data_IF_567531415913
#
_entry.id   IF_567531415913
#
_cell.length_a   1.000
_cell.length_b   1.000
_cell.length_c   1.000
_cell.angle_alpha   90.00
_cell.angle_beta   90.00
_cell.angle_gamma   90.00
#
_symmetry.space_group_name_H-M   'P 1'
#
loop_
_entity.id
_entity.type
_entity.pdbx_description
1 polymer ?
#
# COMPACT_ATOMS: atom_id res chain seq x y z
N UNK A 1 -21.69 19.06 37.27
CA UNK A 1 -22.33 20.18 36.13
C UNK A 1 -22.71 21.87 36.94
N UNK A 2 -21.25 22.51 37.34
CA UNK A 2 -21.60 23.67 37.79
C UNK A 2 -22.13 24.88 36.64
N UNK A 3 -23.19 25.49 37.01
CA UNK A 3 -23.50 26.43 35.85
C UNK A 3 -22.67 28.00 36.76
N UNK A 4 -22.23 29.23 36.12
CA UNK A 4 -21.57 29.85 36.52
C UNK A 4 -22.24 30.48 37.28
N UNK A 5 -21.50 30.54 39.08
CA UNK A 5 -22.60 31.24 40.28
C UNK A 5 -21.78 30.52 41.53
N UNK A 6 -21.55 29.35 41.33
CA UNK A 6 -21.12 28.56 42.48
C UNK A 6 -19.83 27.73 42.69
N UNK A 7 -19.44 27.89 43.87
CA UNK A 7 -18.16 27.00 44.29
C UNK A 7 -17.95 25.80 43.56
N UNK A 8 -17.66 25.69 42.37
CA UNK A 8 -17.32 24.18 41.84
C UNK A 8 -16.42 23.65 42.54
N UNK A 9 -16.77 21.75 43.53
CA UNK A 9 -16.09 21.29 44.03
C UNK A 9 -14.55 21.00 42.68
N UNK A 10 -13.52 21.00 43.51
CA UNK A 10 -12.02 20.35 42.68
C UNK A 10 -12.29 19.94 41.94
N UNK A 11 -12.13 19.78 40.69
CA UNK A 11 -12.35 18.14 39.96
C UNK A 11 -11.41 17.52 40.04
N UNK A 12 -11.54 15.94 40.52
CA UNK A 12 -9.97 15.22 41.15
C UNK A 12 -10.45 14.20 40.03
N UNK A 13 -9.13 13.46 39.34
CA UNK A 13 -9.56 12.15 38.52
C UNK A 13 -8.29 11.42 38.85
N UNK A 14 -8.51 9.89 39.72
CA UNK A 14 -7.62 8.60 39.26
C UNK A 14 -7.59 8.10 38.29
N UNK A 15 -5.81 7.78 38.29
CA UNK A 15 -5.36 6.90 37.51
C UNK A 15 -4.86 5.73 37.36
N UNK A 16 -5.42 4.96 36.54
CA UNK A 16 -4.91 3.36 37.02
C UNK A 16 -4.28 3.09 35.50
N UNK A 17 -3.28 1.97 35.72
CA UNK A 17 -3.16 1.34 34.58
C UNK A 17 -3.93 0.20 33.93
N UNK A 18 -3.71 -0.19 32.34
CA UNK A 18 -5.04 -1.08 31.94
C UNK A 18 -4.98 -2.51 33.30
N UNK A 19 -4.36 -2.71 33.61
CA UNK A 19 -3.89 -4.31 34.86
C UNK A 19 -4.49 -3.53 36.10
N UNK A 20 -5.08 -2.36 36.68
CA UNK A 20 -5.26 -1.65 37.26
C UNK A 20 -4.47 -1.52 38.97
N UNK A 21 -3.04 -0.85 38.11
CA UNK A 21 -2.39 -0.76 39.54
C UNK A 21 -2.70 0.94 39.52
N UNK A 22 -2.50 1.20 40.87
CA UNK A 22 -2.92 2.75 41.19
C UNK A 22 -1.92 3.81 40.78
N UNK A 23 -2.03 4.84 39.87
CA UNK A 23 -1.24 5.66 39.41
C UNK A 23 -1.16 6.98 39.99
N UNK A 24 -2.19 7.02 41.30
CA UNK A 24 -2.65 7.89 41.71
C UNK A 24 -3.51 9.16 40.98
N UNK A 25 -3.50 10.70 41.87
CA UNK A 25 -4.72 11.24 41.57
C UNK A 25 -4.35 12.29 41.05
N UNK A 26 -5.10 13.15 40.07
CA UNK A 26 -4.44 14.60 39.38
C UNK A 26 -5.81 15.49 39.48
N UNK A 27 -5.53 16.65 40.05
CA UNK A 27 -6.66 17.79 39.95
C UNK A 27 -6.69 18.45 39.12
N UNK A 28 -7.07 18.74 37.77
CA UNK A 28 -7.30 19.59 36.55
C UNK A 28 -8.35 20.89 36.72
N UNK A 29 -8.19 22.01 36.23
CA UNK A 29 -9.06 22.14 35.83
C UNK A 29 -10.16 22.76 35.26
N UNK A 30 -9.77 21.56 34.03
CA UNK A 30 -10.76 21.87 33.24
C UNK A 30 -10.03 20.22 32.53
N UNK A 31 -11.13 18.84 32.51
CA UNK A 31 -11.38 17.80 32.16
C UNK A 31 -11.78 17.90 30.49
N UNK A 32 -11.69 17.35 29.05
CA UNK A 32 -12.35 16.95 27.86
C UNK A 32 -11.76 15.36 27.85
N UNK A 33 -13.61 14.97 27.79
CA UNK A 33 -13.80 13.73 27.41
C UNK A 33 -13.27 13.47 26.18
N UNK A 34 -12.66 12.94 24.99
CA UNK A 34 -12.63 13.02 23.90
C UNK A 34 -12.57 11.08 23.42
N UNK A 35 -13.44 10.42 23.99
CA UNK A 35 -13.32 9.05 23.91
C UNK A 35 -13.64 8.28 22.71
N UNK A 36 -14.24 8.74 22.02
CA UNK A 36 -15.42 8.47 21.04
C UNK A 36 -16.23 8.66 20.76
N UNK A 37 -17.29 8.25 19.51
CA UNK A 37 -18.56 8.49 19.11
C UNK A 37 -19.45 7.51 18.95
N UNK A 38 -20.50 7.47 19.07
CA UNK A 38 -21.66 6.42 19.21
C UNK A 38 -22.50 6.46 17.76
N UNK A 39 -22.70 5.59 17.13
CA UNK A 39 -23.77 6.19 15.88
C UNK A 39 -25.26 6.69 16.10
N UNK A 40 -26.17 7.44 15.67
CA UNK A 40 -27.51 7.45 15.83
C UNK A 40 -28.36 6.81 15.23
N UNK A 41 -29.23 5.93 15.70
CA UNK A 41 -30.38 4.65 14.63
C UNK A 41 -30.96 3.96 15.63
N UNK A 42 -29.91 3.29 15.92
CA UNK A 42 -30.23 2.26 17.34
C UNK A 42 -31.26 1.90 18.58
N UNK A 43 -31.42 3.72 18.58
CA UNK A 43 -31.99 4.48 19.72
C UNK A 43 -33.53 4.41 18.96
N UNK A 44 -34.78 3.88 19.23
CA UNK A 44 -36.05 3.16 19.64
C UNK A 44 -36.68 4.45 18.68
N UNK A 45 -36.09 5.67 18.81
CA UNK A 45 -36.66 7.43 18.16
C UNK A 45 -36.72 7.41 16.62
N UNK A 46 -36.51 6.27 15.50
CA UNK A 46 -36.59 6.09 14.55
C UNK A 46 -37.29 5.04 13.84
N UNK A 47 -37.81 3.82 15.13
CA UNK A 47 -38.48 2.71 14.41
C UNK A 47 -37.84 2.04 13.87
N UNK A 48 -36.30 2.29 12.80
CA UNK A 48 -35.35 1.49 12.31
C UNK A 48 -35.53 0.34 12.86
N UNK A 49 -35.45 -0.25 13.31
CA UNK A 49 -35.20 -1.89 13.81
C UNK A 49 -36.90 -2.66 13.57
N UNK A 50 -37.61 -1.92 14.48
CA UNK A 50 -38.81 -2.75 14.07
C UNK A 50 -39.38 -2.71 13.02
N UNK A 51 -38.86 -2.13 11.98
CA UNK A 51 -39.31 -2.20 10.37
C UNK A 51 -38.47 -3.22 9.50
N UNK A 52 -37.41 -3.63 10.57
CA UNK A 52 -36.81 -4.59 9.82
C UNK A 52 -34.99 -4.06 9.37
N UNK A 53 -34.47 -2.77 9.94
CA UNK A 53 -33.03 -2.57 9.73
C UNK A 53 -32.59 -3.15 10.54
N UNK A 54 -31.21 -3.62 9.89
CA UNK A 54 -30.37 -4.31 10.54
C UNK A 54 -29.25 -4.05 11.10
N UNK A 55 -29.29 -3.81 12.52
CA UNK A 55 -27.43 -3.12 13.35
C UNK A 55 -26.49 -4.04 13.62
N UNK A 56 -25.17 -3.40 13.17
CA UNK A 56 -24.23 -3.99 14.19
C UNK A 56 -23.88 -4.11 15.56
N UNK A 57 -22.56 -4.91 16.08
CA UNK A 57 -22.74 -4.50 17.68
C UNK A 57 -22.63 -3.38 17.91
N UNK A 58 -21.92 -2.24 17.12
CA UNK A 58 -21.70 -0.99 17.59
C UNK A 58 -23.08 -0.35 18.31
N UNK A 59 -24.00 -0.84 17.14
CA UNK A 59 -25.12 0.36 16.90
C UNK A 59 -25.52 0.92 15.46
N UNK A 60 -24.23 0.73 14.70
CA UNK A 60 -24.19 1.25 13.15
C UNK A 60 -25.56 0.73 12.47
N UNK A 61 -26.19 1.21 11.08
CA UNK A 61 -27.06 0.69 10.70
C UNK A 61 -26.28 0.04 9.11
N UNK A 62 -26.46 -1.14 9.39
CA UNK A 62 -25.62 -2.22 7.91
C UNK A 62 -26.18 -1.26 6.95
N UNK A 63 -25.11 -1.68 6.29
CA UNK A 63 -25.78 -0.92 5.00
C UNK A 63 -24.68 -2.02 3.62
N UNK A 64 -24.84 -2.05 2.44
CA UNK A 64 -24.45 -2.84 1.13
C UNK A 64 -23.39 -1.45 0.59
N UNK A 65 -22.76 -1.77 -0.45
CA UNK A 65 -21.87 -0.91 -1.20
C UNK A 65 -22.76 0.61 -1.52
N UNK A 66 -23.70 -0.17 -1.84
CA UNK A 66 -24.55 1.62 -2.97
C UNK A 66 -25.32 1.84 -1.47
N UNK A 67 -25.24 2.00 -0.20
CA UNK A 67 -25.11 2.27 1.00
C UNK A 67 -27.23 2.16 1.14
N UNK A 68 -27.47 1.04 0.77
CA UNK A 68 -28.63 0.60 0.75
C UNK A 68 -28.87 -0.34 1.94
N UNK A 69 -30.03 -0.31 3.18
CA UNK A 69 -29.73 -0.85 4.17
C UNK A 69 -30.70 -2.42 4.20
N UNK A 70 -30.56 -2.99 4.83
CA UNK A 70 -31.65 -4.06 4.69
C UNK A 70 -33.30 -4.10 4.55
N UNK A 71 -33.72 -2.55 4.62
CA UNK A 71 -35.01 -2.75 4.40
C UNK A 71 -35.03 -1.81 3.29
N UNK A 72 -35.48 -2.20 1.54
CA UNK A 72 -35.41 -1.72 0.63
C UNK A 72 -35.62 -0.47 0.65
N UNK A 73 -34.78 0.34 -0.39
CA UNK A 73 -35.55 1.53 -1.02
C UNK A 73 -35.62 2.67 0.70
N UNK A 74 -34.54 1.95 1.49
CA UNK A 74 -33.72 2.76 3.00
C UNK A 74 -32.39 2.95 2.72
N UNK A 75 -31.61 3.66 2.62
CA UNK A 75 -30.25 4.17 2.82
C UNK A 75 -29.86 4.99 3.72
N UNK A 76 -28.77 4.69 4.01
CA UNK A 76 -28.06 4.98 5.35
C UNK A 76 -26.81 5.77 4.94
N UNK A 77 -26.13 7.05 4.74
CA UNK A 77 -24.81 7.37 4.98
C UNK A 77 -24.34 8.32 6.49
N UNK A 78 -22.95 8.10 6.44
CA UNK A 78 -22.17 9.02 7.28
C UNK A 78 -22.13 7.86 8.82
N UNK A 79 -21.99 8.90 9.92
CA UNK A 79 -21.54 8.08 10.74
C UNK A 79 -22.92 6.95 11.41
N UNK A 80 -23.79 7.29 10.97
CA UNK A 80 -24.64 6.33 11.57
C UNK A 80 -24.17 5.02 10.86
N UNK A 81 -23.29 4.86 9.92
CA UNK A 81 -23.26 3.39 9.44
C UNK A 81 -21.63 3.16 9.69
N UNK A 82 -21.09 1.82 9.39
CA UNK A 82 -19.56 1.60 9.74
C UNK A 82 -18.81 1.81 8.25
N UNK A 83 -17.72 2.15 9.33
CA UNK A 83 -16.31 3.27 8.04
C UNK A 83 -15.66 3.79 9.18
N UNK A 84 -14.73 4.95 9.07
CA UNK A 84 -14.06 5.91 9.66
C UNK A 84 -15.42 7.13 9.77
N UNK A 85 -15.77 7.41 11.04
CA UNK A 85 -16.78 9.02 10.90
C UNK A 85 -15.98 10.20 10.51
N UNK A 86 -15.80 10.66 9.45
CA UNK A 86 -15.11 11.44 9.08
C UNK A 86 -16.47 12.27 7.97
N UNK A 87 -16.21 13.55 7.57
CA UNK A 87 -16.97 14.27 7.13
C UNK A 87 -16.84 14.36 5.51
N UNK A 88 -15.67 13.39 5.23
CA UNK A 88 -15.67 13.46 3.30
C UNK A 88 -16.07 11.56 3.09
N UNK A 89 -15.76 11.15 3.81
CA UNK A 89 -16.82 9.51 4.09
C UNK A 89 -18.27 9.44 3.59
N UNK A 90 -18.57 10.30 4.91
CA UNK A 90 -20.27 10.67 4.77
C UNK A 90 -20.43 11.49 3.64
N UNK A 91 -19.86 12.43 3.12
CA UNK A 91 -20.23 13.01 1.40
C UNK A 91 -19.91 12.11 0.39
N UNK A 92 -18.74 11.23 0.27
CA UNK A 92 -18.99 10.04 -0.44
C UNK A 92 -20.15 8.71 -0.57
N UNK A 93 -20.49 8.54 0.64
CA UNK A 93 -21.73 7.39 0.88
C UNK A 93 -23.02 8.01 0.61
N UNK A 94 -23.22 9.53 0.84
CA UNK A 94 -24.54 9.90 0.40
C UNK A 94 -24.25 10.06 -1.14
N UNK A 95 -23.39 9.93 -1.49
CA UNK A 95 -22.95 10.50 -3.13
C UNK A 95 -23.63 9.07 -4.15
N UNK A 96 -22.99 8.27 -3.14
CA UNK A 96 -23.15 6.69 -4.02
C UNK A 96 -24.62 6.33 -3.89
N UNK A 97 -25.24 6.52 -2.67
CA UNK A 97 -26.98 6.33 -2.23
C UNK A 97 -27.14 7.04 -3.62
N UNK A 98 -27.42 8.36 -3.61
CA UNK A 98 -28.24 9.00 -4.18
C UNK A 98 -28.18 8.66 -5.79
N UNK A 99 -26.77 8.28 -6.19
CA UNK A 99 -26.59 7.84 -7.45
C UNK A 99 -27.49 6.44 -7.84
N UNK A 100 -27.07 5.61 -6.58
CA UNK A 100 -28.10 4.24 -6.60
C UNK A 100 -29.66 4.74 -6.62
N UNK A 101 -29.99 5.67 -6.21
CA UNK A 101 -31.51 5.62 -6.26
C UNK A 101 -32.02 6.23 -6.75
N UNK A 102 -31.21 6.89 -8.37
CA UNK A 102 -31.63 7.69 -9.03
C UNK A 102 -30.66 7.46 -10.48
N UNK A 103 -29.70 7.10 -10.56
CA UNK A 103 -28.89 6.94 -11.23
C UNK A 103 -28.75 5.40 -12.08
N UNK A 104 -28.60 5.29 -13.21
CA UNK A 104 -28.17 3.49 -13.53
C UNK A 104 -26.29 3.13 -13.78
N UNK A 105 -25.80 4.18 -12.44
CA UNK A 105 -24.60 4.14 -12.76
C UNK A 105 -23.76 2.89 -11.73
N UNK A 106 -22.63 2.76 -12.43
CA UNK A 106 -21.91 1.60 -11.92
C UNK A 106 -21.01 2.14 -9.93
N UNK A 107 -21.84 1.72 -9.06
CA UNK A 107 -20.90 2.59 -8.16
C UNK A 107 -19.79 1.53 -7.63
N UNK A 108 -18.28 2.48 -7.75
CA UNK A 108 -17.20 1.52 -7.24
C UNK A 108 -17.60 2.13 -5.65
N UNK A 109 -17.58 1.26 -4.58
CA UNK A 109 -17.30 1.54 -3.26
C UNK A 109 -15.37 2.05 -3.07
N UNK A 110 -15.61 2.84 -2.17
CA UNK A 110 -14.42 2.89 -2.00
C UNK A 110 -13.12 1.72 -1.03
N UNK A 111 -12.38 1.00 -1.53
CA UNK A 111 -11.86 0.42 -0.89
C UNK A 111 -11.23 1.03 0.80
N UNK A 112 -10.61 1.95 0.81
CA UNK A 112 -10.75 3.13 2.00
C UNK A 112 -10.81 4.08 2.04
N UNK A 113 -10.77 5.30 2.70
CA UNK A 113 -10.61 6.42 2.66
C UNK A 113 -9.59 7.13 3.35
N UNK A 114 -9.25 8.48 3.00
CA UNK A 114 -7.85 9.63 3.56
C UNK A 114 -8.45 9.65 4.53
N UNK A 115 -7.30 9.46 5.76
CA UNK A 115 -7.22 10.49 6.69
C UNK A 115 -6.49 11.29 7.35
N UNK A 116 -7.08 12.61 7.22
CA UNK A 116 -5.83 14.18 7.69
C UNK A 116 -6.46 14.41 9.30
N UNK A 117 -4.90 14.23 10.13
CA UNK A 117 -5.30 15.38 11.33
C UNK A 117 -4.23 16.39 11.84
N UNK A 118 -5.27 17.65 11.92
CA UNK A 118 -4.68 19.01 11.37
C UNK A 118 -3.97 19.38 13.00
N UNK A 119 -3.04 18.43 13.62
CA UNK A 119 -2.02 18.85 14.48
C UNK A 119 -0.76 19.83 13.69
N UNK A 120 -0.10 20.27 14.61
CA UNK A 120 1.05 20.88 14.37
C UNK A 120 2.26 20.22 14.87
N UNK A 121 2.98 19.38 13.90
CA UNK A 121 2.99 18.90 13.04
C UNK A 121 1.50 17.99 12.12
N UNK A 122 0.89 18.30 11.05
CA UNK A 122 -0.26 17.50 10.53
C UNK A 122 0.50 15.49 10.10
N UNK A 123 -0.60 15.27 10.12
CA UNK A 123 -0.53 13.55 9.67
C UNK A 123 -1.31 13.22 8.99
N UNK A 124 -1.00 12.80 7.56
CA UNK A 124 -2.09 12.46 6.52
C UNK A 124 -1.88 10.67 6.52
N UNK A 125 -2.70 10.03 6.20
CA UNK A 125 -2.52 8.18 5.90
C UNK A 125 -3.54 8.08 4.99
N UNK A 126 -3.28 7.19 4.27
CA UNK A 126 -3.84 6.09 2.76
C UNK A 126 -3.76 4.30 3.15
N UNK A 127 -4.25 3.93 2.53
CA UNK A 127 -4.24 2.36 3.05
C UNK A 127 -3.53 1.43 4.04
N UNK A 128 -2.89 0.49 3.81
CA UNK A 128 -2.09 -0.36 4.77
C UNK A 128 -1.18 0.40 5.53
N UNK A 129 -0.79 -0.53 6.57
CA UNK A 129 0.35 -0.52 7.12
C UNK A 129 1.13 -1.13 7.13
N UNK A 130 2.21 -1.55 7.20
CA UNK A 130 3.17 -2.54 7.30
C UNK A 130 2.95 -3.88 7.27
N UNK A 131 2.05 -3.60 9.31
CA UNK A 131 1.95 -5.05 9.68
C UNK A 131 0.70 -5.15 9.29
N UNK A 132 -0.53 -4.46 8.51
CA UNK A 132 -1.63 -5.15 8.10
C UNK A 132 -1.32 -5.78 6.72
N UNK A 133 -0.84 -5.41 6.13
CA UNK A 133 -0.06 -5.92 4.68
C UNK A 133 0.66 -7.08 4.93
N UNK A 134 1.39 -7.50 5.84
CA UNK A 134 1.76 -8.58 6.56
C UNK A 134 0.90 -9.67 6.84
N UNK A 135 -0.26 -8.77 7.75
CA UNK A 135 -1.46 -9.89 7.98
C UNK A 135 -2.25 -10.38 7.22
N UNK A 136 -2.60 -9.65 5.91
CA UNK A 136 -2.69 -10.06 4.69
C UNK A 136 -2.14 -11.10 3.28
N UNK A 137 -0.86 -11.34 4.06
CA UNK A 137 -0.10 -11.84 3.10
C UNK A 137 1.02 -11.80 2.20
N UNK A 138 0.82 -10.07 2.19
CA UNK A 138 1.75 -9.33 1.36
C UNK A 138 3.24 -9.68 1.66
N UNK A 139 4.40 -9.61 1.05
CA UNK A 139 5.97 -9.20 1.30
C UNK A 139 6.41 -8.16 1.56
N UNK A 140 5.52 -7.29 2.48
CA UNK A 140 5.24 -5.92 3.01
C UNK A 140 7.02 -5.13 2.90
N UNK A 141 7.27 -4.36 2.69
CA UNK A 141 8.27 -3.45 3.29
C UNK A 141 7.86 -1.96 3.28
N UNK A 142 8.47 -1.21 3.62
CA UNK A 142 8.76 0.32 3.77
C UNK A 142 10.22 1.33 3.17
N UNK A 143 9.27 2.09 2.19
CA UNK A 143 10.19 3.64 1.75
C UNK A 143 10.11 4.63 2.60
N UNK A 144 10.77 5.48 2.99
CA UNK A 144 10.94 6.83 4.10
C UNK A 144 11.54 7.64 3.23
N UNK A 145 10.87 8.40 3.75
CA UNK A 145 11.65 9.92 3.34
C UNK A 145 11.76 10.84 4.50
N UNK A 146 12.54 11.54 5.12
CA UNK A 146 12.64 12.65 5.78
C UNK A 146 12.22 14.15 5.08
N UNK A 147 11.53 15.06 5.95
CA UNK A 147 11.34 16.11 5.07
C UNK A 147 12.49 17.05 4.80
N UNK A 148 13.72 16.70 5.65
CA UNK A 148 15.06 17.33 4.94
C UNK A 148 15.35 16.98 4.16
N UNK A 149 15.40 15.72 3.14
CA UNK A 149 15.46 15.38 2.01
C UNK A 149 15.17 15.58 0.82
N UNK A 150 14.30 16.38 0.84
CA UNK A 150 13.89 17.18 -0.02
C UNK A 150 14.09 18.39 -0.16
N UNK A 151 14.14 20.02 -0.66
CA UNK A 151 14.67 20.99 -0.65
C UNK A 151 13.59 21.87 -0.33
N UNK A 152 12.45 21.63 -0.40
CA UNK A 152 11.29 22.21 0.41
C UNK A 152 11.29 21.72 1.89
N UNK A 153 11.27 20.90 1.87
CA UNK A 153 11.44 20.56 3.58
C UNK A 153 13.10 21.56 4.25
N UNK A 154 13.71 20.76 3.41
CA UNK A 154 14.69 21.67 4.64
C UNK A 154 15.07 23.10 4.80
N UNK A 155 14.25 23.56 3.18
CA UNK A 155 14.62 25.29 3.62
C UNK A 155 13.51 25.76 4.74
N UNK A 156 12.05 25.06 4.49
CA UNK A 156 11.08 25.21 5.35
C UNK A 156 10.05 24.87 6.60
N UNK A 157 10.76 23.46 6.43
CA UNK A 157 9.72 22.83 7.29
C UNK A 157 10.52 21.38 7.23
N UNK A 158 11.80 21.36 8.11
CA UNK A 158 12.71 20.21 8.03
C UNK A 158 12.62 18.98 8.72
N UNK A 159 11.15 19.19 9.66
CA UNK A 159 10.89 18.03 10.90
C UNK A 159 9.61 17.52 9.99
N UNK A 160 9.78 16.08 9.93
CA UNK A 160 8.26 15.26 9.41
C UNK A 160 9.06 14.14 9.15
N UNK A 161 7.98 13.00 8.62
CA UNK A 161 8.62 12.24 7.55
C UNK A 161 7.14 11.66 6.39
N UNK A 162 7.60 11.16 5.55
CA UNK A 162 6.86 10.43 4.02
C UNK A 162 7.17 8.77 4.15
N UNK A 163 6.42 8.03 4.94
CA UNK A 163 6.31 6.51 4.48
C UNK A 163 5.30 6.20 3.56
N UNK A 164 5.62 5.14 2.50
CA UNK A 164 5.76 4.33 1.55
C UNK A 164 5.35 3.12 2.48
N UNK A 165 4.19 2.21 2.41
CA UNK A 165 4.15 0.80 2.58
C UNK A 165 4.06 0.17 1.12
N UNK A 166 5.10 -1.05 0.95
CA UNK A 166 4.90 -1.20 -0.47
C UNK A 166 4.78 -3.00 -0.40
N UNK A 167 4.59 -3.33 -1.32
CA UNK A 167 4.64 -4.89 -1.81
C UNK A 167 5.75 -5.28 -2.64
N UNK A 168 6.91 -6.25 -1.65
CA UNK A 168 8.22 -6.00 -2.70
C UNK A 168 8.11 -7.13 -3.98
N UNK A 169 7.28 -7.97 -3.91
CA UNK A 169 7.22 -8.75 -4.73
C UNK A 169 6.52 -8.24 -6.07
N UNK A 170 5.88 -6.82 -6.29
CA UNK A 170 5.74 -6.85 -6.94
C UNK A 170 5.97 -4.86 -7.06
N UNK A 171 6.67 -4.69 -6.68
CA UNK A 171 6.50 -3.45 -5.84
C UNK A 171 5.22 -2.26 -6.00
N UNK A 172 4.22 -2.54 -5.94
CA UNK A 172 3.04 -1.92 -5.73
C UNK A 172 2.57 -0.91 -4.35
N UNK A 173 2.90 0.11 -4.48
CA UNK A 173 2.23 0.87 -2.83
C UNK A 173 0.80 0.63 -2.55
N UNK A 174 1.15 0.01 -1.40
CA UNK A 174 -0.43 -0.10 -0.08
C UNK A 174 -0.58 0.55 0.87
N UNK A 175 0.38 1.62 0.99
CA UNK A 175 -0.16 2.86 2.00
C UNK A 175 0.53 4.09 2.16
N UNK A 176 0.37 4.55 2.27
CA UNK A 176 1.12 5.84 2.18
C UNK A 176 0.57 6.95 3.87
N UNK A 177 1.84 7.18 4.54
CA UNK A 177 1.83 7.70 5.78
C UNK A 177 2.45 9.12 5.59
N UNK A 178 2.19 10.34 6.12
CA UNK A 178 2.76 11.46 5.86
C UNK A 178 2.60 12.25 7.64
N UNK A 179 3.44 12.69 8.04
CA UNK A 179 3.93 13.48 9.74
C UNK A 179 4.42 14.42 9.15
N UNK A 180 4.08 16.05 8.90
CA UNK A 180 4.87 16.88 9.05
C UNK A 180 3.76 18.00 7.79
N UNK A 181 4.75 19.20 7.25
CA UNK A 181 3.91 20.62 6.96
C UNK A 181 3.18 19.74 5.95
N UNK A 182 1.80 20.10 5.85
CA UNK A 182 0.77 20.20 4.35
C UNK A 182 0.53 18.55 3.93
N UNK A 183 1.02 17.46 5.56
CA UNK A 183 0.41 16.33 5.31
C UNK A 183 -0.59 16.10 4.96
N UNK A 184 -1.54 16.19 5.54
CA UNK A 184 -3.21 16.69 4.88
C UNK A 184 -3.63 17.26 3.46
N UNK A 185 -2.83 17.71 2.64
CA UNK A 185 -2.85 17.96 1.32
C UNK A 185 -1.84 16.81 0.62
N UNK A 186 -1.21 16.45 0.97
CA UNK A 186 0.11 15.50 0.31
C UNK A 186 -1.05 14.02 -0.02
N UNK A 187 -1.49 13.72 1.39
CA UNK A 187 -2.01 12.23 1.67
C UNK A 187 -2.82 12.14 0.07
N UNK A 188 -3.80 13.14 -0.31
CA UNK A 188 -4.35 12.81 -1.82
C UNK A 188 -3.27 12.32 -2.73
N UNK A 189 -2.53 13.01 -2.99
CA UNK A 189 -1.65 12.36 -3.81
C UNK A 189 -1.22 10.68 -3.78
N UNK A 190 -1.01 10.10 -2.24
CA UNK A 190 -0.67 8.51 -2.01
C UNK A 190 -1.80 7.93 -2.28
N UNK A 191 -2.92 8.55 -1.97
CA UNK A 191 -4.35 8.26 -2.02
C UNK A 191 -4.61 7.54 -3.41
N UNK A 192 -4.18 8.66 -4.35
CA UNK A 192 -4.19 8.05 -5.86
C UNK A 192 -3.41 6.85 -6.15
N UNK A 193 -1.59 7.24 -5.60
CA UNK A 193 -0.88 6.09 -6.08
C UNK A 193 -1.70 4.50 -5.57
N UNK A 194 -2.34 4.83 -4.64
CA UNK A 194 -2.75 3.41 -3.54
C UNK A 194 -4.20 3.27 -4.55
N UNK A 195 -4.66 3.96 -5.30
CA UNK A 195 -5.99 3.03 -5.25
C UNK A 195 -5.83 3.34 -6.75
N UNK A 196 -5.21 3.50 -7.82
CA UNK A 196 -4.29 2.89 -9.10
C UNK A 196 -3.20 1.76 -9.17
N UNK A 197 -2.83 1.36 -7.73
CA UNK A 197 -2.33 0.18 -7.45
C UNK A 197 -0.73 0.77 -8.28
N UNK A 198 -0.41 1.99 -8.50
CA UNK A 198 0.64 2.23 -8.57
C UNK A 198 2.07 1.74 -7.82
N UNK A 199 3.47 1.54 -8.84
CA UNK A 199 4.40 0.78 -8.38
C UNK A 199 5.14 2.06 -7.68
N UNK A 200 6.45 1.58 -6.79
CA UNK A 200 7.59 2.51 -6.38
C UNK A 200 8.21 3.00 -7.56
N UNK A 201 8.13 2.68 -8.80
CA UNK A 201 9.04 2.97 -9.89
C UNK A 201 8.45 4.15 -10.82
N UNK A 202 6.41 3.81 -11.01
CA UNK A 202 5.75 4.83 -11.45
C UNK A 202 6.61 6.31 -10.90
N UNK A 203 6.42 6.75 -9.32
CA UNK A 203 6.93 7.36 -8.48
C UNK A 203 8.39 8.16 -8.81
N UNK A 204 9.41 7.29 -9.05
CA UNK A 204 10.54 7.13 -9.38
C UNK A 204 10.75 7.94 -11.03
N UNK A 205 9.93 7.18 -11.74
CA UNK A 205 10.01 7.65 -13.21
C UNK A 205 9.09 9.35 -12.87
N UNK A 206 7.83 9.48 -12.00
CA UNK A 206 7.34 11.31 -11.92
C UNK A 206 8.44 12.28 -11.69
N UNK A 207 8.10 13.42 -12.87
CA UNK A 207 8.73 14.38 -12.82
C UNK A 207 8.12 15.08 -11.93
N UNK A 208 8.80 15.73 -10.82
CA UNK A 208 8.28 16.66 -10.00
C UNK A 208 9.18 18.05 -10.33
N UNK A 209 7.99 19.11 -9.97
CA UNK A 209 8.74 20.40 -9.95
C UNK A 209 9.65 20.86 -8.90
N UNK A 210 10.75 20.93 -9.15
CA UNK A 210 11.50 21.10 -7.93
C UNK A 210 10.71 22.20 -7.02
N UNK A 211 11.40 22.18 -5.73
CA UNK A 211 10.96 22.48 -4.51
C UNK A 211 9.41 22.17 -4.07
N UNK A 212 9.17 21.48 -3.94
CA UNK A 212 7.71 20.64 -3.32
C UNK A 212 7.90 19.84 -2.64
N UNK A 213 7.20 19.70 -1.97
CA UNK A 213 6.85 18.19 -1.03
C UNK A 213 6.88 17.13 -1.54
N UNK A 214 6.31 16.91 -2.86
CA UNK A 214 6.29 15.54 -3.49
C UNK A 214 7.10 15.06 -4.16
N UNK A 215 8.16 15.16 -3.91
CA UNK A 215 9.64 15.13 -3.77
C UNK A 215 9.44 14.10 -2.74
N UNK A 216 8.93 13.91 -2.12
CA UNK A 216 9.08 12.93 -0.41
C UNK A 216 9.06 11.88 -1.19
N UNK A 217 7.81 11.92 -2.15
CA UNK A 217 7.12 10.35 -2.76
C UNK A 217 8.28 9.84 -3.08
N UNK A 218 9.55 10.58 -4.27
CA UNK A 218 10.42 10.25 -4.94
C UNK A 218 11.47 9.63 -4.24
N UNK A 219 11.83 10.62 -3.24
CA UNK A 219 12.78 9.78 -2.43
C UNK A 219 12.21 8.53 -1.53
N UNK A 220 11.08 8.60 -0.94
CA UNK A 220 10.83 7.25 -0.52
C UNK A 220 10.49 5.93 -1.08
N UNK A 221 10.42 6.23 -2.52
CA UNK A 221 10.02 5.24 -3.46
C UNK A 221 11.57 4.96 -3.50
N UNK A 222 12.55 5.59 -3.44
CA UNK A 222 14.05 5.59 -4.32
C UNK A 222 14.68 5.03 -2.63
N UNK A 223 14.52 4.92 -1.80
CA UNK A 223 14.92 4.27 -0.56
C UNK A 223 14.30 3.05 -0.18
N UNK A 224 12.34 2.76 -0.79
CA UNK A 224 11.87 1.61 -1.13
C UNK A 224 12.67 0.92 -2.40
N UNK A 225 13.04 1.01 -3.22
CA UNK A 225 13.91 0.69 -4.41
C UNK A 225 15.14 0.18 -3.68
N UNK A 226 15.87 0.47 -2.50
CA UNK A 226 17.24 0.24 -2.43
C UNK A 226 16.62 -1.08 -1.22
N UNK A 227 15.56 -1.34 -1.10
CA UNK A 227 15.34 -2.55 -0.10
C UNK A 227 14.86 -3.99 -0.95
N UNK A 228 14.97 -3.95 -2.63
CA UNK A 228 14.46 -4.91 -3.33
C UNK A 228 15.62 -5.19 -3.52
N UNK A 229 15.99 -6.39 -3.85
CA UNK A 229 17.15 -7.32 -4.20
C UNK A 229 17.47 -7.11 -5.71
N UNK A 230 16.11 -6.52 -6.20
CA UNK A 230 15.88 -6.51 -7.93
C UNK A 230 15.52 -4.84 -7.75
N UNK A 231 16.22 -3.86 -7.96
CA UNK A 231 15.86 -2.72 -8.21
C UNK A 231 14.81 -2.29 -9.86
N UNK A 232 14.66 -1.11 -9.91
CA UNK A 232 14.25 -0.49 -11.30
C UNK A 232 14.45 -1.38 -12.64
N UNK A 233 16.18 -1.51 -12.73
CA UNK A 233 16.18 -2.53 -13.70
C UNK A 233 16.01 -3.59 -14.39
N UNK A 234 15.46 -4.27 -13.31
CA UNK A 234 15.64 -5.77 -13.32
C UNK A 234 13.99 -5.91 -13.65
N UNK A 235 12.96 -5.11 -13.54
CA UNK A 235 11.89 -5.44 -13.77
C UNK A 235 11.15 -5.58 -15.21
N UNK A 236 11.89 -4.58 -15.57
CA UNK A 236 11.93 -4.67 -17.49
C UNK A 236 12.34 -5.42 -17.89
N UNK A 237 13.96 -5.70 -17.24
CA UNK A 237 14.70 -7.19 -17.96
C UNK A 237 13.88 -8.35 -17.52
N UNK A 238 12.87 -8.60 -16.42
CA UNK A 238 12.26 -10.18 -16.03
C UNK A 238 11.25 -9.98 -16.72
N UNK A 239 10.84 -8.92 -17.01
CA UNK A 239 9.32 -8.55 -18.09
C UNK A 239 9.44 -8.96 -19.84
N UNK A 240 10.41 -8.38 -20.25
CA UNK A 240 10.63 -9.07 -21.30
C UNK A 240 11.39 -10.45 -21.56
N UNK A 241 12.20 -10.85 -20.60
CA UNK A 241 12.62 -12.58 -20.32
C UNK A 241 11.42 -13.24 -20.50
N UNK A 242 10.42 -13.04 -19.50
CA UNK A 242 9.12 -13.91 -19.21
C UNK A 242 8.19 -13.56 -20.69
N UNK A 243 8.06 -12.82 -21.23
CA UNK A 243 7.37 -12.38 -22.56
C UNK A 243 8.51 -13.30 -23.48
N UNK A 244 9.47 -13.45 -23.66
CA UNK A 244 9.85 -14.16 -25.06
C UNK A 244 9.99 -15.58 -24.25
N UNK A 245 10.22 -15.86 -23.15
CA UNK A 245 9.99 -17.06 -22.73
C UNK A 245 8.67 -17.85 -23.04
N UNK A 246 8.15 -17.34 -22.59
CA UNK A 246 6.05 -18.27 -22.24
C UNK A 246 6.24 -19.19 -21.38
N UNK A 247 5.61 -20.31 -22.56
CA UNK A 247 5.98 -21.61 -21.66
C UNK A 247 7.02 -22.43 -21.24
N UNK A 248 8.15 -22.16 -22.05
CA UNK A 248 9.64 -22.40 -21.69
C UNK A 248 9.82 -22.10 -20.50
N UNK A 249 9.28 -20.92 -19.40
CA UNK A 249 9.49 -21.04 -18.53
C UNK A 249 9.21 -22.55 -17.42
N UNK A 250 8.23 -23.57 -17.95
CA UNK A 250 7.68 -24.64 -17.47
C UNK A 250 8.68 -25.93 -17.74
N UNK A 251 9.93 -25.23 -18.40
CA UNK A 251 11.01 -26.56 -18.61
C UNK A 251 11.21 -27.19 -17.60
N UNK A 252 11.58 -28.76 -17.74
CA UNK A 252 12.37 -29.25 -16.84
C UNK A 252 13.59 -28.94 -16.27
N UNK A 253 14.50 -29.78 -15.00
CA UNK A 253 15.86 -29.38 -14.50
C UNK A 253 16.42 -30.14 -15.79
N UNK A 254 16.11 -31.39 -16.51
CA UNK A 254 16.26 -31.86 -17.30
C UNK A 254 16.56 -31.36 -18.80
N UNK A 255 15.65 -30.49 -19.34
CA UNK A 255 15.43 -29.89 -20.26
C UNK A 255 16.49 -28.58 -20.31
N UNK A 256 16.14 -27.85 -19.37
CA UNK A 256 17.36 -26.62 -19.27
C UNK A 256 18.76 -27.07 -18.88
N UNK A 257 19.08 -28.44 -18.41
CA UNK A 257 20.12 -29.19 -18.45
C UNK A 257 20.17 -28.97 -20.06
N UNK A 258 19.67 -29.37 -20.76
CA UNK A 258 19.70 -29.81 -22.28
C UNK A 258 20.29 -28.76 -23.12
N UNK A 259 19.43 -27.23 -22.56
CA UNK A 259 19.47 -25.96 -23.48
C UNK A 259 20.83 -25.17 -23.09
N UNK A 260 21.24 -25.46 -21.14
CA UNK A 260 22.86 -25.11 -20.91
C UNK A 260 23.72 -25.95 -22.12
N UNK A 261 23.94 -27.35 -22.09
CA UNK A 261 24.97 -28.14 -22.78
C UNK A 261 24.94 -27.82 -24.10
N UNK A 262 23.77 -27.67 -24.67
CA UNK A 262 23.52 -27.37 -26.02
C UNK A 262 24.34 -25.99 -26.48
N UNK A 263 24.48 -25.09 -25.36
CA UNK A 263 25.11 -23.39 -26.18
C UNK A 263 26.19 -23.58 -25.45
N UNK A 264 26.68 -23.59 -24.10
CA UNK A 264 28.16 -24.02 -23.93
C UNK A 264 28.77 -24.86 -24.70
N UNK A 265 29.45 -24.30 -25.64
CA UNK A 265 30.04 -24.93 -26.95
C UNK A 265 31.76 -24.82 -26.71
N UNK A 266 31.90 -24.21 -25.41
CA UNK A 266 33.71 -23.83 -25.35
C UNK A 266 33.33 -25.17 -24.26
N UNK A 267 32.66 -25.82 -23.90
CA UNK A 267 32.39 -27.33 -22.97
C UNK A 267 33.33 -26.73 -21.25
N UNK A 268 33.25 -26.01 -20.96
CA UNK A 268 33.95 -25.43 -19.65
C UNK A 268 32.79 -25.78 -18.43
N UNK A 269 31.68 -25.74 -19.06
CA UNK A 269 30.84 -26.27 -17.96
C UNK A 269 30.27 -24.82 -16.87
N UNK A 270 30.26 -23.36 -17.94
CA UNK A 270 30.16 -22.21 -17.66
C UNK A 270 29.30 -21.87 -18.66
N UNK A 271 28.36 -20.72 -18.29
CA UNK A 271 28.03 -19.55 -19.59
C UNK A 271 28.61 -18.02 -19.59
N UNK A 272 29.40 -17.94 -20.62
CA UNK A 272 30.08 -16.51 -20.78
C UNK A 272 28.46 -15.26 -21.04
N UNK A 273 29.00 -13.99 -21.06
CA UNK A 273 28.09 -13.38 -21.37
C UNK A 273 27.15 -13.24 -23.15
N UNK A 274 28.41 -13.90 -24.27
CA UNK A 274 28.26 -14.03 -25.48
C UNK A 274 27.37 -15.04 -25.39
N UNK A 275 27.86 -16.32 -24.68
CA UNK A 275 26.77 -17.81 -24.73
C UNK A 275 25.36 -17.12 -24.21
N UNK A 276 25.21 -16.69 -23.21
CA UNK A 276 23.97 -15.96 -22.68
C UNK A 276 23.08 -15.34 -23.60
N UNK A 277 23.86 -14.42 -24.23
CA UNK A 277 22.90 -14.25 -25.36
C UNK A 277 22.24 -14.87 -26.26
N UNK A 278 23.34 -16.04 -26.94
CA UNK A 278 22.39 -17.13 -27.84
C UNK A 278 21.54 -17.93 -26.72
N UNK A 279 22.23 -18.09 -26.08
CA UNK A 279 20.32 -18.78 -24.76
C UNK A 279 19.59 -18.19 -25.20
N UNK A 280 19.35 -16.74 -24.97
CA UNK A 280 18.03 -16.04 -24.83
C UNK A 280 17.99 -16.19 -26.52
N UNK A 281 18.55 -15.43 -27.22
CA UNK A 281 18.13 -15.88 -28.85
C UNK A 281 17.90 -17.65 -29.46
N UNK A 282 18.51 -18.39 -28.80
CA UNK A 282 17.75 -19.68 -29.11
C UNK A 282 16.35 -20.07 -28.28
N UNK A 283 15.84 -19.36 -27.02
CA UNK A 283 14.63 -19.55 -26.32
C UNK A 283 13.96 -18.50 -27.65
N UNK A 284 14.20 -17.89 -28.34
CA UNK A 284 13.24 -17.19 -28.60
C UNK A 284 12.98 -15.74 -28.45
N UNK A 285 14.22 -14.72 -27.57
CA UNK A 285 14.16 -14.12 -26.69
C UNK A 285 14.80 -12.95 -27.61
N UNK A 286 14.80 -11.97 -27.86
CA UNK A 286 16.25 -10.83 -27.96
C UNK A 286 16.62 -10.35 -26.78
N UNK A 287 17.42 -10.39 -25.73
CA UNK A 287 17.71 -9.72 -25.11
C UNK A 287 18.88 -8.57 -25.50
N UNK A 288 18.55 -7.05 -24.69
CA UNK A 288 19.54 -6.27 -25.14
C UNK A 288 20.92 -6.51 -24.69
N UNK A 289 22.36 -6.79 -25.11
CA UNK A 289 23.62 -6.67 -24.16
C UNK A 289 23.42 -6.38 -22.48
N UNK A 290 22.77 -4.97 -22.47
CA UNK A 290 22.85 -4.57 -21.19
C UNK A 290 21.96 -5.50 -19.86
N UNK A 291 20.85 -6.09 -20.50
CA UNK A 291 19.82 -7.07 -20.02
C UNK A 291 20.70 -8.34 -19.81
N UNK A 292 21.34 -9.00 -20.49
CA UNK A 292 22.02 -10.08 -20.08
C UNK A 292 23.37 -9.92 -19.26
N UNK A 293 24.35 -8.84 -19.78
CA UNK A 293 24.91 -7.83 -18.09
C UNK A 293 24.43 -8.17 -16.69
N UNK A 294 23.39 -7.57 -16.73
CA UNK A 294 22.40 -7.61 -15.71
C UNK A 294 22.51 -9.36 -15.45
N UNK A 295 21.44 -9.80 -15.92
CA UNK A 295 21.66 -11.20 -15.48
C UNK A 295 22.54 -12.00 -15.48
N UNK A 296 23.46 -11.95 -15.58
CA UNK A 296 24.73 -12.62 -15.24
C UNK A 296 25.03 -11.82 -13.83
N UNK A 297 25.07 -10.59 -13.13
CA UNK A 297 25.40 -9.82 -12.24
C UNK A 297 24.19 -10.52 -11.50
N UNK A 298 23.00 -10.94 -11.69
CA UNK A 298 22.21 -11.83 -10.85
C UNK A 298 22.58 -13.13 -10.43
N UNK A 299 22.82 -14.24 -11.50
CA UNK A 299 22.75 -15.38 -10.80
C UNK A 299 24.32 -15.86 -10.67
N UNK A 300 25.39 -15.27 -10.82
CA UNK A 300 26.49 -15.30 -10.61
C UNK A 300 26.86 -14.39 -9.26
N UNK A 301 26.94 -15.64 -8.39
CA UNK A 301 26.78 -16.00 -7.11
C UNK A 301 28.47 -15.88 -6.42
N UNK A 302 29.29 -16.24 -7.05
CA UNK A 302 30.36 -16.03 -6.83
C UNK A 302 31.45 -14.90 -7.28
N UNK A 303 30.35 -14.38 -8.47
CA UNK A 303 31.36 -12.89 -9.11
C UNK A 303 32.38 -13.33 -10.12
N UNK A 304 32.75 -14.82 -11.06
CA UNK A 304 33.60 -15.06 -11.82
C UNK A 304 33.36 -14.74 -12.45
N UNK A 305 31.92 -14.02 -13.23
CA UNK A 305 31.96 -13.55 -14.49
C UNK A 305 31.07 -14.79 -15.48
N UNK A 306 30.83 -15.84 -15.03
CA UNK A 306 30.40 -17.07 -16.20
C UNK A 306 29.19 -17.64 -15.12
N UNK A 307 28.11 -18.30 -16.05
CA UNK A 307 27.05 -18.87 -14.87
C UNK A 307 27.29 -20.55 -15.35
N UNK A 308 27.32 -21.13 -13.99
CA UNK A 308 27.18 -22.50 -13.76
C UNK A 308 25.59 -23.17 -14.23
N UNK A 309 25.49 -24.35 -13.74
CA UNK A 309 24.22 -24.54 -14.07
C UNK A 309 23.40 -23.95 -12.94
N UNK A 310 23.68 -24.05 -11.83
CA UNK A 310 22.88 -24.29 -10.71
C UNK A 310 22.44 -22.53 -10.65
N UNK A 311 23.24 -21.59 -11.06
CA UNK A 311 23.34 -20.40 -11.37
C UNK A 311 22.19 -19.99 -12.33
N UNK A 312 22.61 -20.59 -13.64
CA UNK A 312 21.49 -20.20 -15.23
C UNK A 312 19.95 -20.77 -14.38
N UNK A 313 19.70 -21.83 -13.60
CA UNK A 313 18.54 -22.38 -13.43
C UNK A 313 17.84 -21.06 -12.45
N UNK A 314 18.63 -20.41 -11.99
CA UNK A 314 18.32 -19.12 -10.73
C UNK A 314 17.48 -18.50 -11.52
N UNK A 315 17.65 -18.27 -12.49
CA UNK A 315 17.68 -16.64 -13.99
C UNK A 315 15.99 -17.52 -14.00
N UNK A 316 16.05 -18.73 -14.44
CA UNK A 316 14.24 -19.09 -14.79
C UNK A 316 13.40 -19.13 -13.04
N UNK A 317 13.94 -19.78 -11.94
CA UNK A 317 13.20 -19.55 -10.69
C UNK A 317 12.84 -18.04 -10.39
N UNK A 318 13.80 -16.86 -10.58
CA UNK A 318 13.30 -15.85 -10.50
C UNK A 318 12.02 -15.15 -11.37
N UNK A 319 12.48 -15.39 -12.62
CA UNK A 319 11.73 -15.37 -13.31
C UNK A 319 10.15 -15.66 -13.74
N UNK A 320 9.67 -16.72 -13.05
CA UNK A 320 8.71 -17.73 -12.57
C UNK A 320 8.00 -16.73 -11.61
N UNK A 321 8.76 -16.81 -10.58
CA UNK A 321 8.11 -15.88 -9.47
C UNK A 321 7.84 -14.53 -9.77
N UNK A 322 8.76 -13.92 -10.12
CA UNK A 322 7.55 -12.44 -10.92
C UNK A 322 6.62 -12.64 -11.67
N UNK A 323 6.29 -13.86 -12.65
CA UNK A 323 5.59 -13.98 -13.62
C UNK A 323 4.42 -14.62 -12.61
N UNK A 324 4.22 -15.20 -11.12
CA UNK A 324 3.26 -15.70 -10.49
C UNK A 324 2.98 -14.72 -9.57
N UNK A 325 3.82 -13.57 -9.38
CA UNK A 325 3.19 -12.21 -8.26
C UNK A 325 2.57 -11.44 -9.17
N UNK A 326 2.68 -11.09 -10.71
CA UNK A 326 1.64 -10.93 -11.42
C UNK A 326 0.94 -11.32 -11.44
N UNK A 327 0.48 -12.16 -11.72
CA UNK A 327 -0.98 -13.67 -11.47
C UNK A 327 -0.97 -13.46 -10.37
N UNK A 328 -0.38 -13.69 -9.49
CA UNK A 328 -1.43 -12.96 -8.00
C UNK A 328 -2.23 -11.88 -7.80
N UNK A 329 -1.03 -10.86 -8.23
CA UNK A 329 -1.79 -9.77 -8.29
C UNK A 329 -3.06 -9.35 -9.20
N UNK A 330 -3.12 -9.89 -10.39
CA UNK A 330 -3.80 -9.77 -11.07
C UNK A 330 -5.48 -10.59 -10.84
N UNK A 331 -5.07 -11.63 -10.30
CA UNK A 331 -6.16 -12.46 -9.17
C UNK A 331 -6.43 -11.71 -8.05
N UNK A 332 -5.44 -10.72 -7.32
CA UNK A 332 -6.13 -9.75 -6.27
C UNK A 332 -7.08 -8.90 -6.84
N UNK A 333 -6.86 -8.35 -7.98
CA UNK A 333 -7.36 -7.01 -8.04
C UNK A 333 -8.96 -7.40 -8.84
N UNK A 334 -8.71 -9.10 -9.34
CA UNK A 334 -10.45 -9.41 -10.08
C UNK A 334 -11.60 -9.95 -9.28
N UNK A 335 -10.66 -10.20 -7.63
CA UNK A 335 -11.75 -10.69 -6.53
C UNK A 335 -12.36 -9.47 -5.61
#
# INVERSE_FOLDING_TARGET
GCFMGDACEPLTLSLQTKDGDDLGTINPDIFLAATGRVPRGKDDSFGLEANGVDFGERGHILVDALCETSLRGVSAAGDCTPGPALASTGVDQAQRAVGAMFEDKEVVAAASYPVGVWTVPEIGYYGMTKKVALEKGYDADEGIATYDACLRGRVFAPDGMLKLVFDRTSAKILGVHIIGTDACELVHYGMDLVDKEATIFDVISTLFTAVTFHELFKEAALNANSKLEFGIQWQETLSQLAAGMGEKLEMSKEELRSVFDGIDTSGDGSLDEAEMVEVFASMGTEVTPSAVASLMHLADEDGNGTLEFDEFQKIFVVTKEFVASQARQEALTAA
#
